data_IF_739098296164
#
_entry.id   IF_739098296164
#
_cell.length_a   1.000
_cell.length_b   1.000
_cell.length_c   1.000
_cell.angle_alpha   90.00
_cell.angle_beta   90.00
_cell.angle_gamma   90.00
#
_symmetry.space_group_name_H-M   'P 1'
#
loop_
_entity.id
_entity.type
_entity.pdbx_description
1 polymer ?
#
# COMPACT_ATOMS: atom_id res chain seq x y z
N UNK A 1 -5.83 3.04 17.97
CA UNK A 1 -6.42 1.78 18.08
C UNK A 1 -5.43 0.76 18.15
N UNK A 2 -5.29 -0.04 19.70
CA UNK A 2 -4.62 -0.69 19.82
C UNK A 2 -4.40 -1.87 19.08
N UNK A 3 -3.55 -2.82 18.11
CA UNK A 3 -3.61 -4.09 17.50
C UNK A 3 -4.13 -5.10 18.32
N UNK A 4 -4.17 -5.26 19.52
CA UNK A 4 -4.71 -6.26 20.03
C UNK A 4 -6.51 -6.24 20.10
N UNK A 5 -6.85 -5.02 20.31
CA UNK A 5 -8.51 -4.91 20.34
C UNK A 5 -9.07 -5.06 18.99
N UNK A 6 -8.23 -4.67 17.99
CA UNK A 6 -8.74 -5.11 16.54
C UNK A 6 -8.76 -6.33 16.28
N UNK A 7 -7.56 -6.91 16.07
CA UNK A 7 -7.50 -8.73 16.30
C UNK A 7 -8.76 -9.07 17.19
N UNK A 8 -9.29 -9.07 18.54
CA UNK A 8 -10.20 -9.45 19.39
C UNK A 8 -11.60 -9.31 18.60
N UNK A 9 -11.73 -8.25 17.65
CA UNK A 9 -13.06 -7.62 17.44
C UNK A 9 -12.71 -7.87 15.95
N UNK A 10 -11.94 -8.81 15.34
CA UNK A 10 -12.03 -9.56 14.05
C UNK A 10 -12.36 -11.28 14.18
N UNK A 11 -12.10 -11.58 15.92
CA UNK A 11 -12.35 -13.06 16.61
C UNK A 11 -11.00 -13.44 16.14
N UNK A 12 -9.97 -12.93 15.87
CA UNK A 12 -8.56 -13.49 16.04
C UNK A 12 -8.16 -14.31 17.01
N UNK A 13 -7.35 -15.12 17.02
CA UNK A 13 -6.94 -15.28 18.51
C UNK A 13 -5.86 -15.47 19.00
N UNK A 14 -4.64 -14.91 17.71
CA UNK A 14 -3.53 -14.16 17.86
C UNK A 14 -3.75 -12.77 18.92
N UNK A 15 -2.70 -13.45 20.05
CA UNK A 15 -2.01 -12.18 20.31
C UNK A 15 -1.06 -11.46 19.29
N UNK A 16 -0.92 -10.04 20.09
CA UNK A 16 -0.03 -9.40 18.93
C UNK A 16 1.41 -9.63 18.54
N UNK A 17 1.92 -10.21 18.94
CA UNK A 17 3.39 -10.57 18.46
C UNK A 17 3.12 -11.94 17.35
N UNK A 18 2.59 -12.77 18.04
CA UNK A 18 1.91 -13.97 17.60
C UNK A 18 1.54 -13.50 15.85
N UNK A 19 0.67 -12.74 15.65
CA UNK A 19 0.04 -12.23 14.60
C UNK A 19 1.01 -11.48 13.91
N UNK A 20 2.41 -10.64 14.39
CA UNK A 20 3.76 -9.78 13.63
C UNK A 20 4.12 -11.48 13.03
N UNK A 21 4.69 -12.35 14.41
CA UNK A 21 5.46 -12.95 13.96
C UNK A 21 4.60 -14.11 12.16
N UNK A 22 3.49 -14.21 12.20
CA UNK A 22 2.59 -14.25 10.93
C UNK A 22 2.74 -13.72 9.89
N UNK A 23 2.78 -12.06 10.12
CA UNK A 23 2.73 -11.46 8.89
C UNK A 23 4.09 -11.18 8.59
N UNK A 24 4.94 -11.66 9.11
CA UNK A 24 6.46 -11.81 8.54
C UNK A 24 6.91 -12.87 7.53
N UNK A 25 6.21 -14.22 8.50
CA UNK A 25 6.34 -15.42 7.83
C UNK A 25 5.45 -15.53 6.26
N UNK A 26 4.15 -15.28 6.41
CA UNK A 26 3.38 -15.41 5.21
C UNK A 26 4.01 -14.42 4.07
N UNK A 27 4.88 -13.01 4.35
CA UNK A 27 5.48 -12.11 3.45
C UNK A 27 6.76 -12.78 3.13
N UNK A 28 7.41 -13.36 3.61
CA UNK A 28 8.56 -14.25 3.48
C UNK A 28 8.48 -15.31 2.73
N UNK A 29 7.21 -15.78 2.75
CA UNK A 29 7.34 -17.31 2.33
C UNK A 29 6.55 -16.68 0.62
N UNK A 30 5.54 -15.62 0.47
CA UNK A 30 4.53 -15.62 -0.54
C UNK A 30 5.15 -14.29 -1.70
N UNK A 31 6.32 -13.25 -0.77
CA UNK A 31 6.56 -11.87 -1.74
C UNK A 31 8.75 -11.95 -1.15
N UNK A 32 9.05 -12.63 -1.56
CA UNK A 32 10.40 -12.71 -0.71
C UNK A 32 11.33 -11.58 -1.62
N UNK A 33 10.68 -11.13 -3.08
CA UNK A 33 11.43 -10.29 -4.05
C UNK A 33 11.44 -8.73 -3.34
N UNK A 34 10.32 -8.30 -2.53
CA UNK A 34 9.61 -7.00 -2.11
C UNK A 34 9.69 -6.35 -0.73
N UNK A 35 9.82 -5.72 -1.15
CA UNK A 35 9.37 -4.87 0.20
C UNK A 35 7.97 -3.92 1.04
N UNK A 36 7.79 -4.11 1.99
CA UNK A 36 5.99 -3.98 2.84
C UNK A 36 5.62 -2.59 1.65
N UNK A 37 6.60 -1.44 1.72
CA UNK A 37 6.23 -0.26 0.36
C UNK A 37 6.17 -0.78 -0.77
N UNK A 38 6.55 -1.67 -1.50
CA UNK A 38 6.35 -2.01 -2.70
C UNK A 38 5.24 -2.73 -2.94
N UNK A 39 4.67 -4.10 -2.18
CA UNK A 39 3.14 -4.42 -1.21
C UNK A 39 2.25 -3.58 -1.58
N UNK A 40 2.47 -2.75 -0.61
CA UNK A 40 1.05 -1.71 -0.84
C UNK A 40 0.56 -0.86 -2.05
N UNK A 41 2.21 -0.35 -2.59
CA UNK A 41 1.88 0.11 -4.02
C UNK A 41 1.06 -1.23 -5.20
N UNK A 42 1.11 -2.60 -4.79
CA UNK A 42 0.54 -3.13 -5.64
C UNK A 42 -0.70 -3.74 -5.28
N UNK A 43 -1.57 -3.18 -5.49
CA UNK A 43 -2.94 -3.62 -5.13
C UNK A 43 -3.42 -5.10 -5.22
N UNK A 44 -3.24 -5.45 -6.48
CA UNK A 44 -3.37 -7.06 -6.33
C UNK A 44 -2.66 -7.96 -5.43
N UNK A 45 -1.56 -7.49 -5.44
CA UNK A 45 -0.44 -8.52 -4.52
C UNK A 45 -0.35 -8.54 -3.51
N UNK A 46 -1.67 -6.74 -2.89
CA UNK A 46 -2.00 -6.58 -1.36
C UNK A 46 -2.67 -7.06 -0.96
N UNK A 47 -4.42 -7.79 -1.77
CA UNK A 47 -4.97 -8.35 -1.61
C UNK A 47 -4.54 -9.83 -1.56
N UNK A 48 -3.83 -10.64 -2.14
CA UNK A 48 -3.28 -12.36 -2.36
C UNK A 48 -2.69 -11.85 -0.85
N UNK A 49 -1.91 -10.98 -0.86
CA UNK A 49 -1.01 -11.38 0.92
C UNK A 49 -2.10 -11.64 1.96
N UNK A 50 -2.95 -10.29 2.26
CA UNK A 50 -4.08 -10.43 3.01
C UNK A 50 -4.99 -11.41 3.05
N UNK A 51 -5.04 -12.12 1.93
CA UNK A 51 -5.94 -13.28 1.38
C UNK A 51 -5.20 -14.54 2.39
N UNK A 52 -3.92 -14.61 2.07
CA UNK A 52 -2.94 -15.24 2.90
C UNK A 52 -2.91 -15.57 4.43
N UNK A 53 -2.43 -14.25 4.69
CA UNK A 53 -2.79 -13.83 5.96
C UNK A 53 -4.30 -14.21 6.99
N UNK A 54 -5.19 -13.90 6.57
CA UNK A 54 -6.31 -14.63 6.54
C UNK A 54 -6.47 -16.29 6.78
N UNK A 55 -6.12 -16.64 5.95
CA UNK A 55 -6.21 -18.17 5.62
C UNK A 55 -5.04 -18.90 6.79
N UNK A 56 -4.15 -18.18 6.85
CA UNK A 56 -2.83 -18.89 7.61
C UNK A 56 -3.80 -18.85 9.45
N UNK A 57 -3.85 -17.40 9.50
CA UNK A 57 -4.84 -16.95 10.64
C UNK A 57 -5.73 -17.53 11.24
N UNK A 58 -6.17 -18.44 10.01
CA UNK A 58 -7.79 -19.27 10.09
C UNK A 58 -8.50 -18.03 10.64
N UNK A 59 -9.16 -17.21 10.30
CA UNK A 59 -9.70 -15.91 10.71
C UNK A 59 -10.28 -14.68 9.50
N UNK A 60 -11.06 -15.43 9.11
CA UNK A 60 -11.79 -14.77 7.92
C UNK A 60 -12.14 -12.87 7.61
N UNK A 61 -12.66 -12.92 8.84
CA UNK A 61 -13.12 -11.32 9.73
C UNK A 61 -12.18 -10.64 9.23
N UNK A 62 -10.79 -10.86 9.55
CA UNK A 62 -10.06 -9.65 9.35
C UNK A 62 -10.11 -9.33 8.13
N UNK A 63 -10.01 -7.65 8.52
CA UNK A 63 -9.83 -7.23 7.48
C UNK A 63 -8.48 -6.38 6.49
N UNK A 64 -8.52 -6.30 5.20
CA UNK A 64 -7.00 -6.12 4.52
C UNK A 64 -6.28 -4.99 5.31
N UNK A 65 -7.18 -3.53 5.53
CA UNK A 65 -7.07 -2.48 6.61
C UNK A 65 -5.96 -3.33 7.70
N UNK A 66 -6.57 -3.86 8.59
CA UNK A 66 -5.62 -4.42 9.71
C UNK A 66 -4.51 -5.35 9.43
N UNK A 67 -4.29 -6.34 8.30
CA UNK A 67 -3.19 -6.66 7.69
C UNK A 67 -2.68 -5.88 7.42
N UNK A 68 -2.63 -4.96 6.68
CA UNK A 68 -1.44 -4.14 5.60
C UNK A 68 -1.19 -2.79 6.74
N UNK A 69 -1.74 -2.31 7.45
CA UNK A 69 -1.44 -1.17 8.48
C UNK A 69 -0.80 -1.57 9.57
N UNK A 70 -1.18 -2.98 10.14
CA UNK A 70 0.05 -4.06 11.32
C UNK A 70 0.95 -4.05 10.17
N UNK A 71 1.23 -4.33 8.99
CA UNK A 71 2.31 -4.74 8.43
C UNK A 71 2.92 -3.46 8.14
N UNK A 72 3.09 -2.07 7.75
CA UNK A 72 3.45 -1.30 7.97
C UNK A 72 3.77 -0.21 9.02
N UNK A 73 2.91 -0.51 10.11
CA UNK A 73 2.91 -0.59 11.23
C UNK A 73 4.76 -1.21 11.97
N UNK A 74 4.87 -2.17 11.53
CA UNK A 74 6.00 -2.96 12.12
C UNK A 74 6.95 -2.71 11.23
N UNK A 75 7.18 -2.27 10.22
CA UNK A 75 7.78 -1.61 9.18
C UNK A 75 8.56 -0.69 9.80
N UNK A 76 7.59 0.68 9.88
CA UNK A 76 8.07 1.44 10.66
C UNK A 76 8.85 1.58 11.74
N UNK A 77 8.66 0.50 12.99
CA UNK A 77 9.36 0.30 14.02
C UNK A 77 10.52 -0.49 13.95
N UNK A 78 11.36 -0.70 12.37
CA UNK A 78 12.48 -1.59 11.97
C UNK A 78 12.17 -2.83 12.62
N UNK A 79 11.00 -3.62 12.92
CA UNK A 79 11.10 -4.53 13.67
C UNK A 79 10.77 -5.61 12.35
N UNK A 80 10.66 -5.40 11.31
CA UNK A 80 10.20 -6.21 9.74
C UNK A 80 11.83 -6.69 9.30
N UNK A 81 12.25 -8.11 8.58
CA UNK A 81 13.06 -8.08 8.08
C UNK A 81 12.78 -7.51 6.32
N UNK A 82 13.61 -6.62 6.09
CA UNK A 82 14.19 -5.26 4.97
C UNK A 82 14.49 -6.42 3.94
N UNK A 83 13.70 -6.94 3.11
CA UNK A 83 13.92 -7.45 1.59
C UNK A 83 14.93 -5.82 0.61
N UNK A 84 15.34 -6.27 -0.46
CA UNK A 84 16.05 -5.40 -1.06
C UNK A 84 14.77 -4.02 -1.64
N UNK A 85 15.49 -3.00 -0.88
CA UNK A 85 14.77 -1.73 -1.66
C UNK A 85 15.08 -1.76 -2.95
N UNK A 86 14.31 -1.33 -3.41
CA UNK A 86 14.27 -0.86 -5.67
C UNK A 86 14.31 0.66 -4.95
N UNK A 87 14.93 1.16 -5.43
CA UNK A 87 15.16 3.09 -5.25
C UNK A 87 14.68 3.37 -6.51
N UNK A 88 13.64 3.63 -6.45
CA UNK A 88 13.16 4.46 -7.63
C UNK A 88 13.85 6.16 -7.20
N UNK A 89 14.63 7.04 -8.26
CA UNK A 89 15.43 7.84 -7.55
C UNK A 89 14.44 8.83 -8.94
N UNK A 90 14.09 10.40 -8.10
CA UNK A 90 13.04 11.47 -9.14
C UNK A 90 13.63 10.95 -10.47
N UNK A 91 15.35 11.19 -10.60
CA UNK A 91 14.90 10.80 -12.56
C UNK A 91 14.47 9.53 -13.08
N UNK A 92 14.33 8.72 -12.38
CA UNK A 92 13.50 7.00 -12.90
C UNK A 92 11.84 7.25 -12.78
N UNK A 93 11.44 8.60 -11.61
CA UNK A 93 10.24 8.55 -11.97
C UNK A 93 9.66 9.26 -12.57
N UNK A 94 10.21 10.82 -13.35
CA UNK A 94 9.96 11.18 -14.31
C UNK A 94 9.87 10.56 -15.93
N UNK A 95 11.09 10.08 -15.77
CA UNK A 95 10.92 9.17 -16.88
C UNK A 95 10.25 7.55 -17.15
N UNK A 96 10.03 7.32 -15.73
CA UNK A 96 9.00 6.34 -16.16
C UNK A 96 7.04 7.34 -16.69
N UNK A 97 7.11 8.24 -16.43
CA UNK A 97 6.16 9.05 -16.47
C UNK A 97 5.77 9.22 -18.14
N UNK A 98 6.96 10.14 -18.62
CA UNK A 98 7.05 10.04 -19.83
C UNK A 98 6.91 9.07 -20.50
N UNK A 99 7.11 7.45 -20.51
CA UNK A 99 7.73 6.40 -20.67
C UNK A 99 5.99 6.32 -20.81
N UNK A 100 5.06 6.57 -19.99
CA UNK A 100 3.55 5.92 -19.94
C UNK A 100 2.82 6.95 -20.66
N UNK A 101 3.84 8.15 -21.04
CA UNK A 101 2.62 8.74 -21.60
C UNK A 101 2.27 9.89 -20.82
N UNK A 102 2.48 10.90 -19.57
CA UNK A 102 2.05 12.03 -18.80
C UNK A 102 2.84 12.73 -18.76
N UNK A 103 1.78 13.93 -19.48
CA UNK A 103 2.90 15.05 -19.65
C UNK A 103 2.66 15.98 -18.92
N UNK A 104 3.74 15.28 -17.95
CA UNK A 104 4.33 16.47 -16.37
C UNK A 104 5.32 15.71 -15.88
N UNK A 105 5.92 16.27 -14.91
CA UNK A 105 6.89 16.33 -13.75
C UNK A 105 6.09 15.26 -12.61
N UNK A 106 6.87 14.62 -11.49
CA UNK A 106 6.19 14.01 -10.59
C UNK A 106 5.44 14.93 -9.57
N UNK A 107 5.82 15.67 -9.50
CA UNK A 107 5.28 16.65 -8.75
C UNK A 107 3.38 17.44 -9.16
N UNK A 108 3.60 17.59 -10.22
CA UNK A 108 2.41 18.02 -11.48
C UNK A 108 1.19 16.66 -10.87
N UNK A 109 2.39 15.08 -11.07
CA UNK A 109 1.82 14.14 -11.40
C UNK A 109 0.96 13.70 -9.94
N UNK A 110 1.76 13.71 -8.58
CA UNK A 110 1.60 13.93 -7.78
C UNK A 110 0.28 14.81 -7.12
N UNK A 111 0.24 16.00 -7.53
CA UNK A 111 -0.93 16.67 -7.04
C UNK A 111 -2.12 16.58 -7.75
N UNK A 112 -2.26 16.11 -9.34
CA UNK A 112 -3.55 15.44 -10.20
C UNK A 112 -4.04 14.54 -8.97
N UNK A 113 -3.26 13.38 -9.06
CA UNK A 113 -3.62 12.00 -7.94
C UNK A 113 -3.78 12.16 -6.77
N UNK A 114 -3.31 13.04 -5.90
CA UNK A 114 -4.36 13.61 -4.74
C UNK A 114 -5.37 14.05 -4.71
N UNK A 115 -5.36 15.35 -6.18
CA UNK A 115 -7.07 15.72 -6.67
C UNK A 115 -7.94 14.31 -6.37
N UNK A 116 -7.62 13.20 -7.54
CA UNK A 116 -8.02 12.49 -7.88
C UNK A 116 -8.65 11.66 -6.63
N UNK A 117 -7.80 11.37 -5.43
CA UNK A 117 -8.14 10.83 -4.20
C UNK A 117 -9.43 11.44 -3.19
N UNK A 118 -8.96 12.84 -3.42
CA UNK A 118 -10.23 13.64 -2.65
C UNK A 118 -11.46 13.72 -3.60
N UNK A 119 -11.32 13.51 -5.38
CA UNK A 119 -12.22 13.41 -5.70
C UNK A 119 -13.33 12.44 -5.00
N UNK A 120 -12.42 11.05 -5.32
CA UNK A 120 -13.58 9.98 -5.06
C UNK A 120 -13.70 9.05 -3.47
N UNK A 121 -12.50 10.22 -2.46
CA UNK A 121 -12.44 9.35 -1.17
C UNK A 121 -12.45 10.44 -0.14
N UNK A 122 -13.38 11.42 -0.11
CA UNK A 122 -12.80 12.83 0.55
C UNK A 122 -12.73 12.25 2.53
N UNK A 123 -12.99 11.56 3.10
CA UNK A 123 -12.22 10.98 3.94
C UNK A 123 -10.93 10.78 4.26
N UNK A 124 -10.47 9.52 3.08
CA UNK A 124 -9.23 8.79 3.34
C UNK A 124 -8.01 9.79 3.43
N UNK A 125 -7.37 9.43 3.92
CA UNK A 125 -5.77 10.02 3.71
C UNK A 125 -5.15 9.05 2.68
N UNK A 126 -4.05 9.60 2.02
CA UNK A 126 -3.21 8.85 1.19
C UNK A 126 -2.22 8.41 1.75
N UNK A 127 -2.11 7.61 3.25
CA UNK A 127 -1.36 6.69 4.21
C UNK A 127 -2.93 5.74 4.01
N UNK A 128 -4.13 6.12 4.33
CA UNK A 128 -5.11 4.90 4.05
C UNK A 128 -5.07 4.48 3.29
N UNK A 129 -4.96 5.24 2.22
CA UNK A 129 -5.95 4.38 0.63
C UNK A 129 -4.69 3.15 0.39
N UNK A 130 -3.52 3.14 0.65
CA UNK A 130 -2.78 2.19 0.56
C UNK A 130 -3.12 0.74 1.32
N UNK A 131 -3.45 1.21 2.15
CA UNK A 131 -4.16 -0.26 3.62
C UNK A 131 -5.69 -1.04 3.01
N UNK A 132 -6.59 0.10 1.98
CA UNK A 132 -7.47 -0.78 1.57
C UNK A 132 -6.91 -1.30 -0.14
N UNK A 133 -6.72 -2.15 -0.82
CA UNK A 133 -6.15 -2.53 -1.72
C UNK A 133 -6.96 -2.39 -2.89
N UNK A 134 -8.60 -2.62 -2.68
CA UNK A 134 -9.73 -2.69 -3.51
C UNK A 134 -10.25 -1.02 -4.21
N UNK A 135 -10.21 0.14 -2.96
CA UNK A 135 -9.77 1.07 -3.06
C UNK A 135 -8.91 2.20 -3.78
N UNK A 136 -7.77 1.40 -3.58
CA UNK A 136 -6.40 1.63 -4.32
C UNK A 136 -6.41 1.39 -5.68
N UNK A 137 -6.92 0.26 -6.06
CA UNK A 137 -6.72 -0.13 -7.50
C UNK A 137 -8.06 0.83 -8.26
N UNK A 138 -9.36 0.80 -7.31
CA UNK A 138 -10.24 1.42 -8.18
C UNK A 138 -9.50 3.28 -8.10
N UNK A 139 -8.75 3.85 -7.46
CA UNK A 139 -7.89 5.01 -7.28
C UNK A 139 -7.16 4.90 -8.20
N UNK A 140 -6.64 4.17 -8.86
CA UNK A 140 -5.14 3.97 -9.98
C UNK A 140 -5.98 3.87 -11.56
N UNK A 141 -7.25 2.87 -11.45
CA UNK A 141 -8.22 3.27 -12.52
C UNK A 141 -8.80 4.70 -13.09
N UNK A 142 -9.28 4.79 -11.46
CA UNK A 142 -9.45 6.79 -12.37
C UNK A 142 -8.64 7.34 -12.50
N UNK A 143 -7.42 7.43 -12.04
CA UNK A 143 -6.14 7.88 -12.48
C UNK A 143 -6.26 8.01 -13.91
N UNK A 144 -5.52 6.51 -14.34
CA UNK A 144 -5.55 6.27 -15.92
C UNK A 144 -6.61 7.07 -16.40
N UNK A 145 -7.73 6.93 -16.19
CA UNK A 145 -8.84 6.86 -16.99
C UNK A 145 -9.21 8.74 -17.37
N UNK A 146 -8.68 9.63 -16.05
CA UNK A 146 -9.02 11.28 -15.87
C UNK A 146 -7.28 11.40 -16.54
N UNK A 147 -6.32 11.20 -16.64
CA UNK A 147 -4.91 11.15 -17.40
C UNK A 147 -4.90 11.06 -18.67
N UNK A 148 -6.12 10.18 -18.83
CA UNK A 148 -5.84 9.63 -20.24
C UNK A 148 -4.40 8.84 -20.79
N UNK A 149 -3.76 8.53 -19.98
CA UNK A 149 -2.40 7.83 -19.85
C UNK A 149 -3.26 6.18 -19.15
N UNK A 150 -2.99 5.21 -20.22
CA UNK A 150 -3.53 3.75 -19.74
C UNK A 150 -2.39 2.97 -19.34
N UNK A 151 -0.93 3.39 -19.33
CA UNK A 151 0.04 2.39 -19.34
C UNK A 151 0.58 2.86 -18.17
N UNK A 152 0.01 3.85 -17.63
CA UNK A 152 0.40 4.35 -15.81
C UNK A 152 0.40 2.93 -15.16
N UNK A 153 1.63 2.67 -13.97
CA UNK A 153 1.09 1.42 -13.22
C UNK A 153 0.66 1.66 -11.73
N UNK A 154 0.15 0.44 -11.09
CA UNK A 154 -0.25 1.05 -10.13
C UNK A 154 0.69 1.32 -9.05
N UNK A 155 2.14 0.49 -8.91
CA UNK A 155 2.75 1.62 -8.22
C UNK A 155 3.78 2.66 -8.51
N UNK A 156 3.58 3.52 -9.63
CA UNK A 156 3.88 4.56 -10.06
C UNK A 156 2.68 5.42 -9.54
N UNK A 157 1.50 4.95 -10.02
CA UNK A 157 0.33 5.75 -8.89
C UNK A 157 0.17 6.02 -7.70
N UNK A 158 0.89 5.02 -7.13
CA UNK A 158 0.40 5.14 -5.24
C UNK A 158 2.03 5.78 -5.04
N UNK A 159 2.99 5.17 -5.70
CA UNK A 159 4.23 5.73 -5.32
C UNK A 159 4.01 7.46 -5.38
N UNK A 160 3.51 7.95 -6.15
CA UNK A 160 3.52 9.76 -6.26
C UNK A 160 2.93 10.15 -4.96
N UNK A 161 1.85 9.44 -4.50
CA UNK A 161 1.62 10.06 -3.06
C UNK A 161 2.17 9.55 -1.82
N UNK A 162 2.94 7.87 -1.34
CA UNK A 162 3.19 7.58 -0.61
C UNK A 162 4.78 8.40 -0.13
N UNK A 163 4.85 8.92 -1.19
CA UNK A 163 6.31 10.05 -0.94
C UNK A 163 6.22 10.73 0.23
N UNK A 164 5.15 11.57 0.93
CA UNK A 164 4.39 12.19 1.95
C UNK A 164 4.67 12.57 2.98
N UNK A 165 6.00 11.54 3.47
CA UNK A 165 6.16 11.05 4.74
C UNK A 165 6.81 12.05 5.41
N UNK A 166 7.03 13.56 5.38
CA UNK A 166 7.72 14.15 5.63
C UNK A 166 7.09 15.74 5.18
N UNK A 167 6.25 16.49 5.84
CA UNK A 167 6.33 18.02 6.25
C UNK A 167 4.64 17.82 6.85
N UNK A 168 4.57 17.64 7.65
CA UNK A 168 3.11 18.00 8.53
C UNK A 168 4.16 19.67 8.41
N UNK A 169 3.10 20.70 7.94
CA UNK A 169 2.99 22.12 8.12
C UNK A 169 2.14 22.15 9.63
#
# INVERSE_FOLDING_TARGET
>A
MQLAQELKYSECDDTGEEFRQRLIRVFDTKHPYCTIDELVCRPRDAMKYADAVRSDAKCKTLSDYIILQSAMNFRKRKKWPTGMKKEITRTNFNRALADAGYPGDRDAFREFTIDCLASMYKSLSVDHITCYPRQALALCNFVRDHSGCTNLSDELILRAIQGNRKNPQ
#
